data_IF_808182450815
#
_entry.id   IF_808182450815
#
_cell.length_a   1.000
_cell.length_b   1.000
_cell.length_c   1.000
_cell.angle_alpha   90.00
_cell.angle_beta   90.00
_cell.angle_gamma   90.00
#
_symmetry.space_group_name_H-M   'P 1'
#
loop_
_entity.id
_entity.type
_entity.pdbx_description
1 polymer ?
#
# COMPACT_ATOMS: atom_id res chain seq x y z
N UNK A 1 5.71 20.86 9.28
CA UNK A 1 4.88 19.41 9.16
C UNK A 1 5.74 18.41 9.04
N UNK A 2 6.03 17.37 9.71
CA UNK A 2 6.55 16.12 9.73
C UNK A 2 5.29 14.89 9.38
N UNK A 3 5.49 13.97 8.52
CA UNK A 3 4.71 12.95 8.41
C UNK A 3 5.20 11.47 8.71
N UNK A 4 4.98 10.43 9.08
CA UNK A 4 5.27 9.26 8.90
C UNK A 4 4.41 8.59 7.88
N UNK A 5 4.96 8.04 6.77
CA UNK A 5 4.48 8.04 5.59
C UNK A 5 3.88 6.88 5.14
N UNK A 6 4.33 5.69 6.34
CA UNK A 6 3.99 4.28 6.34
C UNK A 6 4.28 4.07 7.51
N UNK A 7 2.14 3.82 8.05
CA UNK A 7 2.41 2.98 9.39
C UNK A 7 0.82 1.79 9.61
N UNK A 8 1.33 0.84 10.02
CA UNK A 8 -0.15 -0.33 9.72
C UNK A 8 -0.67 -0.50 10.94
N UNK A 9 -1.93 -0.43 10.90
CA UNK A 9 -3.20 -1.00 12.27
C UNK A 9 -3.44 -2.22 11.77
N UNK A 10 -3.95 -2.88 13.12
CA UNK A 10 -4.61 -4.28 12.90
C UNK A 10 -5.01 -4.82 13.98
N UNK A 11 -6.38 -5.36 14.43
CA UNK A 11 -7.06 -6.12 14.87
C UNK A 11 -7.19 -7.03 14.51
N UNK A 12 -6.32 -8.43 15.60
CA UNK A 12 -6.28 -10.07 15.00
C UNK A 12 -7.51 -10.50 15.28
N UNK A 13 -8.34 -10.15 16.01
CA UNK A 13 -9.83 -11.12 15.74
C UNK A 13 -10.41 -11.14 14.24
N UNK A 14 -10.38 -9.79 13.69
CA UNK A 14 -10.82 -9.84 12.26
C UNK A 14 -10.36 -11.05 11.54
N UNK A 15 -9.22 -11.65 11.75
CA UNK A 15 -9.17 -12.80 10.64
C UNK A 15 -8.65 -12.65 9.46
N UNK A 16 -8.56 -11.08 8.86
CA UNK A 16 -8.29 -11.29 7.12
C UNK A 16 -6.33 -11.14 7.13
N UNK A 17 -5.59 -11.33 7.93
CA UNK A 17 -4.35 -10.73 7.95
C UNK A 17 -3.86 -12.96 8.13
N UNK A 18 -3.56 -12.66 7.05
CA UNK A 18 -3.07 -13.94 7.15
C UNK A 18 -1.37 -14.41 7.20
N UNK A 19 -1.06 -13.05 6.82
CA UNK A 19 0.18 -13.30 6.95
C UNK A 19 0.69 -13.49 8.49
N UNK A 20 0.10 -12.89 9.38
CA UNK A 20 0.38 -12.76 10.95
C UNK A 20 -0.14 -14.81 11.47
N UNK A 21 0.96 -14.68 12.49
CA UNK A 21 1.13 -15.71 13.10
C UNK A 21 1.07 -16.07 15.03
N UNK A 22 0.76 -16.63 15.28
CA UNK A 22 1.15 -16.25 17.21
C UNK A 22 2.69 -16.32 17.23
N UNK A 23 3.18 -17.48 16.51
CA UNK A 23 4.98 -16.76 16.45
C UNK A 23 5.29 -15.72 16.79
N UNK A 24 5.19 -14.99 15.51
CA UNK A 24 5.17 -13.29 16.06
C UNK A 24 4.95 -12.68 17.42
N UNK A 25 5.47 -13.07 18.14
CA UNK A 25 5.34 -12.56 19.73
C UNK A 25 5.14 -11.08 20.27
N UNK A 26 5.82 -10.24 19.29
CA UNK A 26 5.41 -8.59 19.49
C UNK A 26 4.28 -8.51 18.49
N UNK A 27 4.05 -8.93 17.60
CA UNK A 27 3.12 -8.62 16.21
C UNK A 27 1.97 -8.79 16.63
N UNK A 28 1.67 -10.28 17.54
CA UNK A 28 0.81 -11.03 17.59
C UNK A 28 -0.11 -10.36 18.68
N UNK A 29 -0.68 -9.24 18.45
CA UNK A 29 -1.43 -8.56 19.34
C UNK A 29 -2.45 -7.18 18.40
N UNK A 30 -2.97 -6.69 18.80
CA UNK A 30 -3.97 -5.58 18.41
C UNK A 30 -2.94 -4.48 18.49
N UNK A 31 -3.07 -3.60 17.14
CA UNK A 31 -2.38 -2.43 17.26
C UNK A 31 -3.45 -1.18 16.70
N UNK A 32 -3.53 -0.32 17.25
CA UNK A 32 -4.43 1.00 16.81
C UNK A 32 -3.57 2.11 17.23
N UNK A 33 -4.20 3.18 16.63
CA UNK A 33 -3.49 4.65 16.83
C UNK A 33 -3.14 4.78 17.98
N UNK A 34 -3.81 4.50 19.59
CA UNK A 34 -3.18 5.03 20.56
C UNK A 34 -2.16 4.51 20.43
N UNK A 35 -1.56 3.16 20.68
CA UNK A 35 -0.36 2.87 20.85
C UNK A 35 1.00 2.98 19.93
N UNK A 36 0.30 3.75 18.66
CA UNK A 36 1.82 4.91 18.26
C UNK A 36 1.81 6.43 18.25
N UNK A 37 0.39 6.83 18.99
CA UNK A 37 0.67 8.37 19.56
C UNK A 37 1.48 8.98 20.28
N UNK A 38 2.18 7.56 21.40
CA UNK A 38 2.94 8.44 22.77
C UNK A 38 4.47 8.12 21.71
N UNK A 39 4.54 7.64 20.39
CA UNK A 39 5.86 7.63 19.75
C UNK A 39 5.77 8.74 18.60
N UNK A 40 4.80 8.97 17.99
CA UNK A 40 4.41 10.28 17.39
C UNK A 40 5.03 11.78 18.13
N UNK A 41 4.56 11.61 19.30
CA UNK A 41 4.47 12.92 19.96
C UNK A 41 5.93 12.73 20.89
N UNK A 42 6.56 11.90 20.94
CA UNK A 42 8.00 11.66 21.38
C UNK A 42 8.84 12.27 20.44
N UNK A 43 9.29 11.84 18.79
CA UNK A 43 9.42 11.92 17.58
C UNK A 43 8.76 13.47 17.04
N UNK A 44 7.92 14.32 17.23
CA UNK A 44 7.59 15.59 16.82
C UNK A 44 6.76 15.28 15.48
N UNK A 45 6.43 14.14 15.43
CA UNK A 45 5.51 13.79 13.91
C UNK A 45 4.44 14.76 13.75
N UNK A 46 4.07 14.96 13.25
CA UNK A 46 2.54 15.46 13.43
C UNK A 46 1.23 14.89 12.77
N UNK A 47 1.60 14.05 11.79
CA UNK A 47 0.65 12.76 11.45
C UNK A 47 1.21 11.26 11.02
N UNK A 48 0.81 10.82 10.32
CA UNK A 48 1.05 9.53 10.01
C UNK A 48 -0.07 9.47 8.47
N UNK A 49 0.25 8.59 8.00
CA UNK A 49 -0.21 7.94 6.54
C UNK A 49 -0.82 6.39 7.42
N UNK A 50 -1.51 5.85 7.06
CA UNK A 50 -2.02 4.40 7.22
C UNK A 50 -2.28 3.51 5.87
N UNK A 51 -1.59 2.57 6.20
CA UNK A 51 -1.28 2.14 5.07
C UNK A 51 -1.89 0.76 4.98
N UNK A 52 -2.57 -0.11 4.32
CA UNK A 52 -3.59 -1.58 4.27
C UNK A 52 -2.38 -2.49 5.07
N UNK A 53 -3.08 -3.26 5.49
CA UNK A 53 -1.82 -4.80 5.77
C UNK A 53 -2.43 -6.10 5.33
N UNK A 54 -4.03 -6.18 4.89
CA UNK A 54 -4.81 -7.06 4.15
C UNK A 54 -5.35 -6.74 2.72
N UNK A 55 -5.18 -7.74 1.84
CA UNK A 55 -5.89 -7.38 0.50
C UNK A 55 -7.43 -7.39 0.53
N UNK A 56 -7.96 -7.00 1.46
CA UNK A 56 -9.80 -6.81 1.32
C UNK A 56 -10.00 -5.32 1.42
N UNK A 57 -10.95 -4.67 0.99
CA UNK A 57 -12.08 -4.17 0.92
C UNK A 57 -12.61 -3.74 2.49
N UNK A 58 -13.12 -4.93 2.88
CA UNK A 58 -13.43 -4.54 4.35
C UNK A 58 -11.62 -4.14 5.47
N UNK A 59 -10.56 -4.49 5.12
CA UNK A 59 -9.43 -3.70 5.63
C UNK A 59 -9.67 -2.18 5.56
N UNK A 60 -9.98 -1.64 4.12
CA UNK A 60 -9.59 -0.42 3.33
C UNK A 60 -10.93 0.31 4.63
N UNK A 61 -12.08 -0.19 4.83
CA UNK A 61 -13.16 -0.02 5.38
C UNK A 61 -12.43 0.45 6.70
N UNK A 62 -11.97 -0.62 7.40
CA UNK A 62 -11.85 -0.28 8.87
C UNK A 62 -10.31 1.07 8.92
N UNK A 63 -9.19 0.56 8.20
CA UNK A 63 -8.46 1.83 8.52
C UNK A 63 -8.79 3.15 8.39
N UNK A 64 -10.16 3.31 7.21
CA UNK A 64 -10.47 4.57 6.80
C UNK A 64 -11.51 4.91 8.41
N UNK A 65 -12.14 4.12 9.14
CA UNK A 65 -12.64 4.40 10.00
C UNK A 65 -12.45 4.50 11.35
N UNK A 66 -10.80 4.60 11.24
CA UNK A 66 -9.61 4.43 12.44
C UNK A 66 -9.05 6.14 12.12
N UNK A 67 -9.47 6.44 10.87
CA UNK A 67 -8.60 7.68 10.22
C UNK A 67 -9.63 8.50 10.26
N UNK A 68 -10.90 8.26 10.34
CA UNK A 68 -12.32 9.27 10.96
C UNK A 68 -11.87 9.95 11.92
N UNK A 69 -12.39 11.46 12.25
CA UNK A 69 -12.26 11.78 13.68
C UNK A 69 -10.96 11.93 13.99
N UNK A 70 -10.11 11.41 13.58
CA UNK A 70 -8.02 10.90 14.09
C UNK A 70 -7.39 12.12 13.62
N UNK A 71 -7.20 13.67 13.92
CA UNK A 71 -6.31 14.25 13.08
C UNK A 71 -5.06 14.09 12.96
N UNK A 72 -4.13 13.11 13.65
CA UNK A 72 -3.30 12.55 13.77
C UNK A 72 -2.80 11.49 12.62
N UNK A 73 -4.02 11.34 11.45
CA UNK A 73 -4.07 10.56 10.61
C UNK A 73 -4.05 10.97 9.49
N UNK A 74 -3.09 11.62 8.51
CA UNK A 74 -3.01 12.51 7.27
C UNK A 74 -3.42 11.76 6.22
N UNK A 75 -3.73 11.03 6.31
CA UNK A 75 -4.15 9.86 5.13
C UNK A 75 -4.51 8.64 4.91
N UNK A 76 -5.18 8.06 3.93
CA UNK A 76 -5.32 6.13 4.13
C UNK A 76 -5.02 5.11 2.49
N UNK A 77 -3.96 4.54 2.78
CA UNK A 77 -3.90 3.98 1.32
C UNK A 77 -4.29 2.70 1.71
N UNK A 78 -5.22 2.33 0.54
CA UNK A 78 -5.93 0.97 1.43
C UNK A 78 -5.57 0.08 -0.30
N UNK A 79 -6.50 -0.78 -0.08
CA UNK A 79 -6.84 -2.23 -1.22
C UNK A 79 -8.28 -1.60 -1.83
N UNK A 80 -8.34 -1.65 -3.26
CA UNK A 80 -9.22 -2.37 -4.15
C UNK A 80 -8.83 -3.33 -4.88
N UNK A 81 -9.74 -4.31 -5.65
CA UNK A 81 -9.41 -5.06 -6.79
C UNK A 81 -9.21 -4.67 -7.81
N UNK A 82 -8.24 -4.45 -8.29
CA UNK A 82 -8.17 -3.49 -9.42
C UNK A 82 -8.40 -4.71 -10.88
N UNK A 83 -8.79 -6.33 -10.76
CA UNK A 83 -9.08 -6.74 -11.57
C UNK A 83 -10.63 -6.79 -11.51
N UNK A 84 -11.67 -6.09 -10.55
CA UNK A 84 -13.16 -6.45 -10.48
C UNK A 84 -13.52 -5.51 -12.07
N UNK A 85 -14.44 -6.33 -11.93
CA UNK A 85 -15.31 -5.12 -13.38
C UNK A 85 -15.96 -4.12 -12.51
N UNK A 86 -16.03 -3.82 -11.38
CA UNK A 86 -16.45 -2.26 -10.58
C UNK A 86 -15.28 -1.68 -10.00
N UNK A 87 -14.17 -1.93 -10.10
CA UNK A 87 -12.96 -1.20 -10.04
C UNK A 87 -12.94 0.23 -10.04
N UNK A 88 -13.99 0.83 -10.99
CA UNK A 88 -14.07 2.07 -11.59
C UNK A 88 -14.72 2.85 -10.53
N UNK A 89 -15.90 2.22 -10.27
CA UNK A 89 -17.08 2.45 -9.44
C UNK A 89 -16.52 2.77 -7.62
N UNK A 90 -15.73 1.66 -7.64
CA UNK A 90 -15.38 1.59 -6.37
C UNK A 90 -14.41 2.49 -5.95
N UNK A 91 -13.39 2.45 -7.31
CA UNK A 91 -12.69 4.00 -7.43
C UNK A 91 -13.00 5.10 -7.22
N UNK A 92 -14.20 5.68 -7.60
CA UNK A 92 -15.17 6.57 -7.47
C UNK A 92 -15.84 6.95 -6.03
N UNK A 93 -15.93 5.82 -5.73
CA UNK A 93 -16.82 5.87 -4.05
C UNK A 93 -15.65 6.44 -3.17
N UNK A 94 -14.33 5.50 -3.24
CA UNK A 94 -13.77 5.62 -2.05
C UNK A 94 -12.48 7.16 -2.37
N UNK A 95 -12.39 7.73 -3.22
CA UNK A 95 -11.77 8.84 -3.86
C UNK A 95 -12.52 9.95 -3.15
N UNK A 96 -13.87 9.87 -2.87
CA UNK A 96 -14.40 10.78 -2.39
C UNK A 96 -14.29 10.92 -1.29
N UNK A 97 -13.72 9.97 -0.89
CA UNK A 97 -13.74 10.22 1.06
C UNK A 97 -12.19 10.79 1.19
N UNK A 98 -11.83 11.66 1.76
CA UNK A 98 -10.96 12.94 1.98
C UNK A 98 -10.19 12.15 2.60
N UNK A 99 -10.19 11.07 3.40
CA UNK A 99 -8.72 10.29 4.04
C UNK A 99 -8.11 9.17 2.83
N UNK A 100 -9.15 8.98 1.70
CA UNK A 100 -8.58 8.10 1.22
C UNK A 100 -7.48 8.23 0.10
N UNK A 101 -6.04 8.58 0.25
CA UNK A 101 -5.21 9.43 -0.80
C UNK A 101 -4.25 8.37 -1.33
N UNK A 102 -4.87 6.99 -1.60
CA UNK A 102 -3.94 6.11 -2.31
C UNK A 102 -4.47 4.35 -2.20
N UNK A 103 -4.05 3.81 -3.41
CA UNK A 103 -4.14 2.19 -3.25
C UNK A 103 -2.85 1.54 -3.58
N UNK A 104 -2.91 0.53 -2.55
CA UNK A 104 -1.68 -0.49 -2.74
C UNK A 104 -2.13 -1.81 -2.80
N UNK A 105 -1.94 -2.59 -3.78
CA UNK A 105 -1.97 -4.00 -3.29
C UNK A 105 -0.68 -5.03 -3.24
N UNK A 106 -1.15 -6.10 -2.98
CA UNK A 106 0.05 -6.59 -2.03
C UNK A 106 0.71 -7.42 -3.41
N UNK A 107 1.71 -6.93 -3.95
CA UNK A 107 1.85 -7.32 -5.72
C UNK A 107 2.96 -8.63 -5.57
N UNK A 108 3.61 -9.05 -4.21
CA UNK A 108 4.55 -9.57 -4.26
C UNK A 108 4.36 -10.62 -3.85
N UNK A 109 2.87 -11.01 -3.63
CA UNK A 109 2.19 -12.38 -2.97
C UNK A 109 1.26 -12.85 -4.01
N UNK A 110 1.28 -12.04 -5.47
CA UNK A 110 0.77 -12.37 -6.30
C UNK A 110 1.24 -13.85 -7.33
N UNK A 111 1.18 -14.39 -7.19
CA UNK A 111 2.15 -16.43 -7.93
C UNK A 111 2.19 -15.42 -9.52
N UNK A 112 1.45 -14.04 -10.30
CA UNK A 112 2.03 -14.36 -11.63
C UNK A 112 3.06 -12.79 -11.36
N UNK A 113 4.07 -12.87 -11.05
CA UNK A 113 5.04 -11.86 -11.58
C UNK A 113 4.85 -10.70 -12.66
N UNK A 114 4.35 -11.36 -13.77
CA UNK A 114 3.53 -10.08 -14.93
C UNK A 114 2.09 -9.46 -14.39
N UNK A 115 1.57 -9.86 -13.52
CA UNK A 115 0.06 -8.97 -13.02
C UNK A 115 -0.01 -7.82 -13.23
N UNK A 116 1.08 -7.28 -13.30
CA UNK A 116 0.86 -5.49 -13.47
C UNK A 116 0.56 -5.40 -14.70
N UNK A 117 1.07 -5.79 -15.85
CA UNK A 117 1.25 -5.55 -17.71
C UNK A 117 -0.45 -6.34 -17.74
N UNK A 118 -1.01 -7.79 -17.09
CA UNK A 118 -2.20 -7.94 -17.52
C UNK A 118 -3.23 -6.84 -18.14
N UNK A 119 -3.52 -7.00 -19.44
CA UNK A 119 -4.44 -6.16 -19.79
C UNK A 119 -5.65 -4.56 -18.72
N UNK A 120 -6.77 -6.03 -17.81
CA UNK A 120 -7.19 -5.43 -17.35
C UNK A 120 -6.58 -4.43 -16.10
N UNK A 121 -5.43 -4.62 -15.70
CA UNK A 121 -4.65 -4.28 -14.48
C UNK A 121 -3.80 -3.00 -14.99
N UNK A 122 -3.53 -3.13 -16.27
CA UNK A 122 -2.91 -1.39 -17.30
C UNK A 122 -4.50 -0.77 -17.39
N UNK A 123 -5.55 -1.29 -17.58
CA UNK A 123 -6.70 -0.53 -17.78
C UNK A 123 -6.97 0.36 -16.40
N UNK A 124 -6.68 -0.17 -15.30
CA UNK A 124 -7.02 -0.28 -14.12
C UNK A 124 -5.78 0.96 -13.33
N UNK A 125 -4.44 1.42 -14.00
CA UNK A 125 -3.90 1.85 -13.91
C UNK A 125 -3.83 2.97 -14.82
N UNK A 126 -4.51 2.97 -15.85
CA UNK A 126 -5.06 4.15 -16.97
C UNK A 126 -5.84 5.15 -15.59
N UNK A 127 -6.61 4.17 -15.48
CA UNK A 127 -7.87 5.34 -14.37
C UNK A 127 -7.02 5.95 -13.53
N UNK A 128 -6.19 5.42 -12.54
CA UNK A 128 -5.45 5.74 -11.52
C UNK A 128 -4.82 7.50 -12.16
N UNK A 129 -4.41 6.89 -13.17
CA UNK A 129 -3.21 8.45 -13.92
C UNK A 129 -4.37 9.19 -14.09
N UNK A 130 -5.38 9.32 -14.73
CA UNK A 130 -6.51 10.05 -15.29
C UNK A 130 -7.15 10.51 -14.17
N UNK A 131 -7.40 10.36 -12.98
CA UNK A 131 -7.24 11.03 -11.60
C UNK A 131 -6.43 11.86 -10.85
N UNK A 132 -4.82 11.54 -11.75
CA UNK A 132 -3.94 12.03 -10.91
C UNK A 132 -4.13 11.04 -9.43
N UNK A 133 -4.02 9.57 -8.92
CA UNK A 133 -4.57 9.20 -7.70
C UNK A 133 -3.56 8.36 -7.54
N UNK A 134 -2.76 8.22 -6.62
CA UNK A 134 -1.67 7.71 -5.91
C UNK A 134 -1.71 6.26 -6.07
N UNK A 135 -0.51 5.71 -6.33
CA UNK A 135 -0.68 4.02 -5.96
C UNK A 135 1.01 3.70 -6.02
N UNK A 136 1.07 2.64 -4.59
CA UNK A 136 2.28 2.26 -4.32
C UNK A 136 2.45 0.63 -5.04
N UNK A 137 3.75 0.63 -5.47
CA UNK A 137 4.04 -0.71 -5.94
C UNK A 137 5.07 -1.39 -4.34
N UNK A 138 4.21 -2.24 -4.11
CA UNK A 138 4.72 -3.29 -2.90
C UNK A 138 5.55 -4.81 -3.55
N UNK A 139 6.63 -4.39 -3.90
CA UNK A 139 7.19 -5.43 -4.69
C UNK A 139 8.46 -6.11 -4.44
N UNK A 140 8.66 -7.08 -4.94
CA UNK A 140 10.37 -7.42 -4.90
C UNK A 140 11.12 -6.73 -6.22
N UNK A 141 12.56 -7.08 -6.21
CA UNK A 141 13.36 -7.32 -7.09
C UNK A 141 12.85 -7.28 -8.54
N UNK A 142 12.66 -9.01 -8.68
CA UNK A 142 12.31 -9.48 -9.30
C UNK A 142 10.79 -8.79 -10.58
N UNK A 143 9.97 -8.19 -10.08
CA UNK A 143 8.71 -7.45 -10.15
C UNK A 143 9.30 -5.85 -11.21
N UNK A 144 10.91 -5.68 -10.89
CA UNK A 144 10.78 -4.26 -11.98
C UNK A 144 10.84 -4.41 -12.92
N UNK A 145 11.44 -5.16 -13.50
CA UNK A 145 10.53 -5.21 -15.22
C UNK A 145 9.47 -4.55 -15.84
N UNK A 146 8.46 -5.61 -14.83
CA UNK A 146 6.65 -4.92 -15.11
C UNK A 146 6.06 -3.88 -14.44
N UNK A 147 6.98 -3.08 -13.50
CA UNK A 147 7.05 -1.94 -13.20
C UNK A 147 8.15 -1.13 -13.76
N UNK A 148 8.72 -0.85 -14.63
CA UNK A 148 8.95 -0.30 -15.97
C UNK A 148 8.40 -0.57 -16.91
N UNK A 149 7.91 -0.95 -17.01
CA UNK A 149 6.38 -1.63 -18.78
C UNK A 149 4.88 -0.93 -18.02
N UNK A 150 4.69 -0.78 -16.82
CA UNK A 150 3.65 -0.44 -16.59
C UNK A 150 3.96 1.67 -16.43
N UNK A 151 4.89 1.74 -15.96
CA UNK A 151 5.53 3.56 -15.99
C UNK A 151 5.40 3.95 -17.40
N UNK A 152 5.96 2.97 -18.59
CA UNK A 152 6.01 3.30 -20.29
C UNK A 152 4.95 3.26 -20.71
N UNK A 153 3.73 2.11 -20.03
CA UNK A 153 2.53 2.05 -20.42
C UNK A 153 1.65 3.26 -20.04
N UNK A 154 1.91 3.69 -18.89
CA UNK A 154 1.08 5.09 -18.31
C UNK A 154 1.75 6.25 -17.79
N UNK A 155 2.80 6.80 -18.32
CA UNK A 155 3.42 8.01 -18.11
C UNK A 155 3.32 9.01 -17.32
N UNK A 156 1.82 8.48 -17.07
CA UNK A 156 1.05 9.85 -16.08
C UNK A 156 0.94 9.35 -14.76
N UNK A 157 1.11 7.71 -14.31
CA UNK A 157 0.82 7.44 -13.14
C UNK A 157 1.95 8.32 -12.02
N UNK A 158 1.02 8.34 -10.89
CA UNK A 158 2.34 9.18 -9.62
C UNK A 158 1.86 7.95 -8.72
N UNK A 159 3.81 7.65 -8.73
CA UNK A 159 3.36 5.85 -8.19
C UNK A 159 4.31 6.68 -6.96
N UNK A 160 4.83 5.40 -5.88
CA UNK A 160 5.78 5.27 -4.81
C UNK A 160 6.15 3.53 -5.06
N UNK A 161 7.28 3.62 -4.49
CA UNK A 161 7.99 2.28 -5.00
C UNK A 161 8.35 2.43 -3.15
N UNK A 162 7.55 1.12 -2.51
CA UNK A 162 7.42 0.90 -1.90
C UNK A 162 9.21 -0.01 -1.10
N UNK A 163 9.44 0.45 0.05
CA UNK A 163 10.41 -0.36 0.55
C UNK A 163 11.80 -0.65 -0.49
N UNK A 164 11.91 0.17 -1.60
CA UNK A 164 12.39 0.11 -2.67
C UNK A 164 12.46 -1.27 -3.36
N UNK A 165 11.37 -1.92 -3.35
CA UNK A 165 11.34 -3.05 -3.82
C UNK A 165 11.88 -4.53 -3.54
N UNK A 166 12.43 -3.96 -2.12
CA UNK A 166 13.08 -5.34 -0.99
C UNK A 166 14.07 -5.81 -1.43
N UNK A 167 15.37 -5.00 -2.05
CA UNK A 167 16.67 -6.16 -2.80
C UNK A 167 17.28 -6.22 -1.70
N UNK A 168 17.78 -7.72 -1.60
CA UNK A 168 18.62 -8.86 -0.82
C UNK A 168 19.96 -8.42 -0.19
N UNK A 169 19.47 -7.00 0.72
CA UNK A 169 20.52 -6.24 1.13
C UNK A 169 21.01 -7.33 2.60
N UNK A 170 20.45 -8.20 3.14
CA UNK A 170 21.17 -9.36 4.03
C UNK A 170 21.99 -10.19 3.72
N UNK A 171 21.91 -10.31 2.08
CA UNK A 171 22.27 -11.57 2.27
C UNK A 171 23.86 -10.59 0.88
N UNK A 172 23.86 -9.59 0.83
CA UNK A 172 24.62 -8.54 -0.13
C UNK A 172 24.24 -8.73 -1.54
N UNK A 173 22.91 -9.22 -2.14
CA UNK A 173 22.87 -9.85 -3.13
C UNK A 173 21.95 -8.41 -3.61
N UNK A 174 22.55 -7.37 -4.77
CA UNK A 174 22.18 -6.48 -5.30
C UNK A 174 21.67 -6.43 -6.13
N UNK A 175 21.42 -7.28 -7.26
CA UNK A 175 21.79 -7.69 -8.19
C UNK A 175 20.37 -8.73 -8.77
N UNK A 176 19.59 -8.49 -9.55
CA UNK A 176 19.34 -7.33 -10.87
C UNK A 176 18.89 -6.02 -9.75
N UNK A 177 18.53 -5.75 -8.75
CA UNK A 177 17.87 -4.62 -8.53
C UNK A 177 18.82 -3.43 -8.55
N UNK A 178 20.05 -3.56 -8.47
CA UNK A 178 21.11 -2.40 -8.32
C UNK A 178 21.07 -1.76 -10.19
N UNK A 179 20.70 -2.70 -11.25
CA UNK A 179 20.80 -2.13 -12.73
C UNK A 179 19.70 -2.17 -13.26
N UNK A 180 18.91 -2.71 -12.59
CA UNK A 180 17.18 -2.11 -13.13
C UNK A 180 16.91 -0.60 -12.48
N UNK A 181 17.59 -0.36 -11.82
CA UNK A 181 17.21 1.10 -10.70
C UNK A 181 17.73 2.53 -11.68
N UNK A 182 18.63 2.57 -12.84
CA UNK A 182 19.21 3.16 -13.45
C UNK A 182 19.04 3.83 -14.61
#
# INVERSE_FOLDING_TARGET
MRIDSHQHYWKINRGDYGWMSPDFTVLYRDYLPEDLLPHLDRHKIDKSVIVQAANTVAETDFILELAEGNDRVGGVVGWLDMEANDFEDKLAEYSSKSKFVGIRPVIHDISDDAWMIRPKVLESFKRLSELDFPFEFLTFSRHLPYVLQVLENVPGLRAVMDHISKPEIKDGNMQPWQDLLK
#
